data_IF_809268465998
#
_entry.id   IF_809268465998
#
_cell.length_a   1.000
_cell.length_b   1.000
_cell.length_c   1.000
_cell.angle_alpha   90.00
_cell.angle_beta   90.00
_cell.angle_gamma   90.00
#
_symmetry.space_group_name_H-M   'P 1'
#
loop_
_entity.id
_entity.type
_entity.pdbx_description
1 polymer ?
#
# COMPACT_ATOMS: atom_id res chain seq x y z
N UNK A 1 6.75 -1.33 36.21
CA UNK A 1 6.49 -1.55 34.65
C UNK A 1 8.08 -1.08 34.14
N UNK A 2 8.66 -2.26 33.33
CA UNK A 2 9.71 -1.63 32.91
C UNK A 2 10.01 -1.98 31.33
N UNK A 3 10.51 -1.17 30.49
CA UNK A 3 10.42 -1.41 28.96
C UNK A 3 11.84 -3.00 29.10
N UNK A 4 10.99 -4.04 28.08
CA UNK A 4 11.62 -5.07 27.94
C UNK A 4 12.60 -4.57 27.00
N UNK A 5 14.09 -4.19 27.09
CA UNK A 5 14.67 -4.18 26.00
C UNK A 5 14.44 -5.41 24.55
N UNK A 6 13.83 -5.09 23.55
CA UNK A 6 14.06 -6.42 22.70
C UNK A 6 15.12 -7.14 22.33
N UNK A 7 14.51 -8.46 22.61
CA UNK A 7 15.62 -9.50 22.42
C UNK A 7 15.74 -9.82 20.97
N UNK A 8 16.15 -8.82 19.69
CA UNK A 8 16.15 -9.30 18.44
C UNK A 8 17.17 -10.68 18.46
N UNK A 9 16.47 -11.39 18.38
CA UNK A 9 16.88 -12.76 17.74
C UNK A 9 17.09 -12.61 16.39
N UNK A 10 18.23 -12.07 15.81
CA UNK A 10 18.98 -11.72 14.83
C UNK A 10 19.93 -13.09 14.31
N UNK A 11 19.42 -14.09 14.59
CA UNK A 11 20.04 -15.25 14.11
C UNK A 11 19.78 -15.45 12.71
N UNK A 12 21.58 -15.62 11.63
CA UNK A 12 20.82 -15.99 10.40
C UNK A 12 19.64 -16.58 9.65
N UNK A 13 19.37 -17.76 10.81
CA UNK A 13 18.56 -18.92 10.99
C UNK A 13 17.18 -18.01 10.84
N UNK A 14 16.60 -17.03 11.42
CA UNK A 14 15.41 -16.18 11.30
C UNK A 14 15.35 -15.80 9.92
N UNK A 15 16.17 -15.37 9.44
CA UNK A 15 16.12 -14.70 8.16
C UNK A 15 15.67 -15.78 7.33
N UNK A 16 16.41 -16.52 7.16
CA UNK A 16 15.70 -17.86 6.72
C UNK A 16 14.48 -18.09 6.30
N UNK A 17 13.49 -18.38 7.67
CA UNK A 17 11.99 -18.15 7.42
C UNK A 17 11.64 -17.47 7.19
N UNK A 18 11.72 -16.19 6.33
CA UNK A 18 11.33 -15.16 5.65
C UNK A 18 10.93 -15.83 4.03
N UNK A 19 9.52 -15.18 3.75
CA UNK A 19 8.93 -15.50 2.67
C UNK A 19 10.08 -14.82 1.34
N UNK A 20 10.69 -15.22 0.30
CA UNK A 20 11.27 -14.41 -1.06
C UNK A 20 9.52 -13.38 -1.32
N UNK A 21 10.18 -12.24 -1.67
CA UNK A 21 8.69 -11.62 -2.20
C UNK A 21 8.95 -10.94 -3.58
N UNK A 22 8.54 -11.92 -4.79
CA UNK A 22 9.05 -11.20 -6.12
C UNK A 22 8.13 -10.27 -6.67
N UNK A 23 8.69 -9.45 -7.58
CA UNK A 23 7.63 -8.80 -8.13
C UNK A 23 6.33 -9.55 -8.70
N UNK A 24 5.28 -8.63 -8.56
CA UNK A 24 3.97 -9.46 -8.77
C UNK A 24 3.19 -10.38 -7.86
N UNK A 25 3.90 -11.08 -6.87
CA UNK A 25 3.52 -11.47 -5.50
C UNK A 25 2.69 -10.60 -4.79
N UNK A 26 1.99 -11.45 -4.12
CA UNK A 26 0.73 -11.10 -3.27
C UNK A 26 1.08 -11.57 -1.87
N UNK A 27 0.60 -10.61 -0.79
CA UNK A 27 0.66 -10.69 0.23
C UNK A 27 -0.25 -10.51 1.01
N UNK A 28 -1.14 -11.08 2.19
CA UNK A 28 -2.47 -11.01 2.60
C UNK A 28 -2.30 -9.62 4.40
N UNK A 29 -2.88 -9.07 3.81
CA UNK A 29 -3.04 -8.29 4.97
C UNK A 29 -4.06 -7.82 6.23
N UNK A 30 -4.34 -9.06 7.36
CA UNK A 30 -5.60 -9.64 7.97
C UNK A 30 -6.59 -8.23 8.64
N UNK A 31 -5.76 -7.04 8.57
CA UNK A 31 -5.86 -5.95 9.12
C UNK A 31 -6.98 -5.46 8.97
N UNK A 32 -8.38 -5.63 9.90
CA UNK A 32 -9.68 -4.71 9.33
C UNK A 32 -9.74 -3.27 9.52
N UNK A 33 -10.41 -2.91 8.76
CA UNK A 33 -10.58 -1.11 8.37
C UNK A 33 -11.99 -0.93 7.93
N UNK A 34 -12.08 0.61 8.17
CA UNK A 34 -13.69 0.96 7.18
C UNK A 34 -13.42 0.47 5.41
N UNK A 35 -12.74 -0.12 5.17
CA UNK A 35 -12.61 -0.33 3.47
C UNK A 35 -11.89 -1.40 3.36
N UNK A 36 -11.70 -2.35 4.32
CA UNK A 36 -11.29 -3.80 3.93
C UNK A 36 -11.68 -4.23 5.14
N UNK A 37 -13.23 -4.85 5.09
CA UNK A 37 -13.63 -5.76 6.68
C UNK A 37 -13.04 -6.82 6.48
N UNK A 38 -12.17 -7.69 5.49
CA UNK A 38 -12.04 -9.21 6.03
C UNK A 38 -10.44 -9.00 5.23
N UNK A 39 -9.56 -7.85 5.70
CA UNK A 39 -8.26 -7.62 5.25
C UNK A 39 -8.15 -7.60 4.09
N UNK A 40 -7.24 -7.73 3.22
CA UNK A 40 -6.43 -6.89 1.64
C UNK A 40 -5.26 -7.80 1.35
N UNK A 41 -5.44 -8.09 0.26
CA UNK A 41 -3.81 -8.19 -0.10
C UNK A 41 -3.47 -7.33 -0.88
N UNK A 42 -1.58 -7.28 -0.71
CA UNK A 42 -0.50 -6.38 -1.23
C UNK A 42 -0.23 -6.83 -2.36
N UNK A 43 0.04 -6.41 -3.31
CA UNK A 43 0.77 -6.58 -4.78
C UNK A 43 2.07 -6.10 -4.49
N UNK A 44 3.29 -6.72 -4.47
CA UNK A 44 4.53 -6.10 -5.16
C UNK A 44 4.94 -5.91 -6.00
N UNK A 45 5.01 -4.26 -6.06
CA UNK A 45 5.35 -3.03 -6.99
C UNK A 45 6.63 -2.74 -7.30
N UNK A 46 7.60 -3.15 -6.32
CA UNK A 46 8.86 -2.52 -6.21
C UNK A 46 9.64 -2.90 -6.78
N UNK A 47 9.90 -4.52 -6.42
CA UNK A 47 10.90 -5.15 -6.86
C UNK A 47 11.08 -6.34 -5.94
N UNK A 48 12.26 -7.37 -6.25
CA UNK A 48 12.26 -8.15 -5.48
C UNK A 48 12.53 -7.57 -4.10
N UNK A 49 12.02 -8.38 -2.87
CA UNK A 49 13.33 -8.56 -1.57
C UNK A 49 11.98 -9.52 -1.05
N UNK A 50 12.39 -9.45 0.61
CA UNK A 50 12.08 -10.46 1.57
C UNK A 50 10.36 -10.07 2.79
N UNK A 51 9.48 -10.41 2.76
CA UNK A 51 8.41 -10.63 3.77
C UNK A 51 8.21 -11.18 4.75
N UNK A 52 7.89 -10.70 5.77
CA UNK A 52 7.89 -11.78 7.01
C UNK A 52 7.16 -13.00 6.98
N UNK A 53 7.39 -14.01 7.66
CA UNK A 53 6.60 -15.56 7.74
C UNK A 53 5.23 -15.08 7.93
N UNK A 54 5.15 -14.36 8.79
CA UNK A 54 3.59 -13.94 9.62
C UNK A 54 2.59 -13.86 8.06
N UNK A 55 2.86 -13.47 7.27
CA UNK A 55 1.87 -12.85 5.80
C UNK A 55 1.77 -14.36 4.83
N UNK A 56 0.82 -14.71 5.02
CA UNK A 56 0.46 -15.42 3.76
C UNK A 56 0.95 -15.14 2.53
N UNK A 57 1.83 -15.48 1.61
CA UNK A 57 2.22 -15.24 0.16
C UNK A 57 2.11 -15.71 -0.64
N UNK A 58 1.29 -15.64 -1.93
CA UNK A 58 1.05 -16.14 -3.20
C UNK A 58 1.85 -15.78 -4.33
N UNK A 59 1.84 -16.15 -5.19
CA UNK A 59 2.33 -16.15 -6.61
C UNK A 59 1.06 -16.26 -7.61
N UNK A 60 1.04 -15.36 -8.24
CA UNK A 60 0.16 -15.34 -9.56
C UNK A 60 0.68 -16.49 -10.87
N UNK A 61 -0.20 -17.28 -10.61
CA UNK A 61 -0.18 -19.03 -11.83
C UNK A 61 -0.30 -18.20 -13.10
N UNK A 62 -1.11 -17.53 -13.59
CA UNK A 62 -1.84 -16.91 -14.63
C UNK A 62 -0.95 -16.36 -15.53
N UNK A 63 -0.97 -16.70 -16.48
CA UNK A 63 0.40 -15.54 -17.32
C UNK A 63 0.33 -15.24 -19.27
N UNK A 64 0.18 -14.61 -19.60
CA UNK A 64 0.38 -13.53 -19.41
C UNK A 64 -0.72 -12.64 -18.88
N UNK A 65 -0.35 -11.82 -17.62
CA UNK A 65 -1.29 -10.42 -16.76
C UNK A 65 -0.28 -9.68 -16.71
N UNK A 66 -0.83 -8.11 -16.44
CA UNK A 66 -0.99 -6.86 -16.15
C UNK A 66 -0.63 -6.31 -15.29
N UNK A 67 1.03 -6.06 -14.59
CA UNK A 67 0.70 -5.78 -13.15
C UNK A 67 0.56 -4.29 -12.37
N UNK A 68 0.31 -3.34 -13.29
CA UNK A 68 -0.46 -2.26 -12.75
C UNK A 68 -1.69 -2.60 -13.04
N UNK A 69 -2.81 -3.50 -13.72
CA UNK A 69 -4.00 -3.61 -13.58
C UNK A 69 -4.46 -4.41 -12.26
N UNK A 70 -3.47 -5.18 -11.62
CA UNK A 70 -3.58 -6.23 -10.47
C UNK A 70 -3.46 -5.04 -9.10
N UNK A 71 -2.59 -4.29 -9.21
CA UNK A 71 -2.02 -3.07 -8.46
C UNK A 71 -3.97 -2.88 -8.09
N UNK A 72 -4.65 -2.61 -8.75
CA UNK A 72 -5.83 -1.41 -8.44
C UNK A 72 -7.08 -2.91 -7.99
N UNK A 73 -7.24 -3.74 -8.86
CA UNK A 73 -7.96 -4.80 -9.09
C UNK A 73 -8.04 -5.83 -7.51
N UNK A 74 -6.43 -6.29 -7.20
CA UNK A 74 -6.74 -6.46 -5.77
C UNK A 74 -7.20 -6.05 -4.63
N UNK A 75 -6.49 -4.79 -4.67
CA UNK A 75 -7.60 -3.45 -3.61
C UNK A 75 -9.04 -3.61 -4.14
N UNK A 76 -9.63 -3.81 -4.90
CA UNK A 76 -10.99 -3.62 -4.92
C UNK A 76 -11.84 -4.03 -4.44
N UNK A 77 -12.64 -3.66 -3.72
CA UNK A 77 -13.47 -4.39 -2.32
C UNK A 77 -15.13 -4.83 -3.08
N UNK A 78 -15.45 -4.42 -4.32
CA UNK A 78 -16.38 -4.92 -4.74
C UNK A 78 -15.92 -6.33 -5.20
N UNK A 79 -14.46 -6.67 -5.90
CA UNK A 79 -14.18 -7.71 -6.49
C UNK A 79 -13.48 -8.93 -5.23
N UNK A 80 -13.33 -8.13 -3.88
CA UNK A 80 -12.15 -8.71 -3.58
C UNK A 80 -12.78 -9.43 -2.37
N UNK A 81 -14.30 -8.31 -1.87
CA UNK A 81 -14.72 -8.65 -0.63
C UNK A 81 -15.54 -9.96 -0.56
N UNK A 82 -16.13 -10.14 -1.77
CA UNK A 82 -17.06 -11.27 -1.35
C UNK A 82 -15.69 -12.70 -1.73
N UNK A 83 -14.73 -12.45 -1.83
CA UNK A 83 -13.96 -13.57 -2.23
C UNK A 83 -13.35 -13.92 -0.43
N UNK A 84 -12.95 -12.85 -0.02
CA UNK A 84 -12.01 -12.62 1.59
C UNK A 84 -13.01 -12.74 2.31
N UNK A 85 -14.66 -12.54 2.26
CA UNK A 85 -15.47 -13.16 3.40
C UNK A 85 -15.39 -14.64 3.28
N UNK A 86 -15.81 -15.33 2.13
CA UNK A 86 -15.87 -16.67 2.14
C UNK A 86 -14.26 -17.36 2.45
N UNK A 87 -13.23 -16.63 2.33
CA UNK A 87 -11.73 -17.56 2.57
C UNK A 87 -10.97 -16.77 3.59
N UNK A 88 -11.81 -16.24 4.98
CA UNK A 88 -11.01 -15.85 6.11
C UNK A 88 -11.89 -16.51 7.40
N UNK A 89 -10.92 -16.22 8.18
CA UNK A 89 -11.73 -16.72 10.02
C UNK A 89 -11.85 -15.03 10.40
N UNK A 90 -12.52 -14.59 11.11
CA UNK A 90 -12.54 -13.48 12.16
C UNK A 90 -11.59 -13.98 13.01
N UNK A 91 -10.66 -13.21 13.54
CA UNK A 91 -10.69 -13.21 14.88
C UNK A 91 -10.78 -11.56 15.57
N UNK A 92 -10.32 -11.41 17.05
CA UNK A 92 -10.46 -10.20 17.52
C UNK A 92 -10.52 -8.76 16.88
N UNK A 93 -9.12 -8.65 16.27
CA UNK A 93 -8.69 -7.24 15.47
C UNK A 93 -8.35 -7.67 14.16
N UNK A 94 -7.82 -9.11 13.55
CA UNK A 94 -7.87 -9.22 11.98
C UNK A 94 -8.57 -9.83 11.48
N UNK A 95 -8.43 -10.54 10.31
CA UNK A 95 -8.97 -11.93 10.08
C UNK A 95 -7.68 -12.74 9.46
N UNK A 96 -7.77 -14.17 9.69
CA UNK A 96 -6.96 -14.89 8.72
C UNK A 96 -7.61 -15.97 7.89
N UNK A 97 -6.96 -15.73 7.01
CA UNK A 97 -7.19 -16.49 5.70
C UNK A 97 -7.11 -17.67 5.30
N UNK A 98 -7.34 -18.59 4.78
CA UNK A 98 -7.65 -19.95 4.96
C UNK A 98 -7.32 -19.95 3.57
N UNK A 99 -5.78 -20.35 3.26
CA UNK A 99 -5.46 -20.61 1.97
C UNK A 99 -6.05 -21.27 1.10
N UNK A 100 -6.22 -22.56 1.19
CA UNK A 100 -7.11 -23.51 1.14
C UNK A 100 -8.42 -23.14 0.31
N UNK A 101 -9.17 -22.22 0.89
CA UNK A 101 -10.40 -22.01 0.47
C UNK A 101 -10.47 -20.81 -0.61
N UNK A 102 -9.36 -19.96 -0.18
CA UNK A 102 -9.11 -18.91 -1.21
C UNK A 102 -8.40 -19.29 -2.42
N UNK A 103 -7.84 -20.91 -2.98
CA UNK A 103 -7.28 -20.97 -3.60
C UNK A 103 -8.36 -21.71 -4.87
N UNK A 104 -9.40 -22.31 -4.04
CA UNK A 104 -10.36 -22.70 -4.86
C UNK A 104 -11.69 -21.28 -5.40
N UNK A 105 -11.73 -20.57 -4.97
CA UNK A 105 -11.77 -18.99 -4.91
C UNK A 105 -11.50 -18.60 -6.78
N UNK A 106 -12.60 -18.11 -7.26
CA UNK A 106 -12.75 -17.82 -9.00
C UNK A 106 -13.63 -16.95 -9.18
N UNK A 107 -13.28 -15.93 -10.10
CA UNK A 107 -14.17 -14.98 -10.79
C UNK A 107 -13.42 -14.44 -12.29
N UNK A 108 -14.41 -13.52 -12.71
CA UNK A 108 -14.20 -12.99 -13.82
C UNK A 108 -12.90 -12.25 -13.97
N UNK A 109 -11.84 -12.36 -14.36
CA UNK A 109 -10.94 -11.46 -15.29
C UNK A 109 -10.99 -10.91 -16.79
N UNK A 110 -10.62 -9.67 -17.46
CA UNK A 110 -10.28 -8.93 -18.19
C UNK A 110 -9.25 -9.85 -19.19
N UNK A 111 -9.41 -9.99 -20.34
CA UNK A 111 -8.60 -10.41 -21.33
C UNK A 111 -7.37 -9.75 -21.09
N UNK A 112 -6.00 -10.12 -21.16
CA UNK A 112 -4.77 -9.65 -21.05
C UNK A 112 -4.51 -8.03 -22.04
N UNK A 113 -4.82 -8.25 -23.17
CA UNK A 113 -5.08 -7.26 -24.02
C UNK A 113 -6.08 -5.48 -23.12
N UNK A 114 -7.05 -6.21 -22.91
CA UNK A 114 -7.56 -5.20 -21.89
C UNK A 114 -7.21 -4.70 -20.46
N UNK A 115 -6.57 -6.04 -19.70
CA UNK A 115 -5.62 -5.75 -18.93
C UNK A 115 -4.67 -4.64 -18.34
N UNK A 116 -3.79 -4.76 -20.20
CA UNK A 116 -3.36 -3.74 -20.65
C UNK A 116 -3.53 -2.45 -20.69
N UNK A 117 -5.03 -2.19 -21.23
CA UNK A 117 -5.35 -0.92 -21.52
C UNK A 117 -5.71 -0.09 -20.35
N UNK A 118 -6.53 -1.15 -19.27
CA UNK A 118 -6.83 -0.52 -18.04
C UNK A 118 -5.56 -0.18 -17.49
N UNK A 119 -4.93 -1.14 -16.89
CA UNK A 119 -3.75 -0.69 -16.10
C UNK A 119 -2.89 0.93 -16.84
N UNK A 120 -2.54 0.51 -18.25
CA UNK A 120 -2.17 1.74 -18.55
C UNK A 120 -2.82 3.16 -18.45
N UNK A 121 -4.22 2.95 -17.89
CA UNK A 121 -4.83 4.27 -18.24
C UNK A 121 -4.76 4.76 -16.03
N UNK A 122 -4.74 3.65 -15.82
CA UNK A 122 -4.74 3.93 -13.88
C UNK A 122 -3.18 4.63 -13.84
N UNK A 123 -2.37 4.04 -14.65
CA UNK A 123 -0.70 4.57 -14.35
C UNK A 123 -0.79 5.91 -15.05
N UNK A 124 -1.42 6.05 -15.85
CA UNK A 124 -1.76 7.96 -16.25
C UNK A 124 -2.04 8.96 -15.27
N UNK A 125 -3.27 8.11 -14.62
CA UNK A 125 -3.56 8.65 -13.36
C UNK A 125 -3.15 9.36 -12.93
N UNK A 126 -1.79 7.77 -12.23
CA UNK A 126 -1.40 7.94 -10.86
C UNK A 126 -0.24 8.91 -11.52
N UNK A 127 0.26 9.19 -12.31
CA UNK A 127 1.14 10.24 -12.94
C UNK A 127 0.56 11.79 -12.90
N UNK A 128 -0.22 11.67 -13.27
CA UNK A 128 -1.36 13.13 -13.26
C UNK A 128 -1.27 13.89 -12.17
N UNK A 129 -1.80 12.80 -10.90
CA UNK A 129 -2.01 12.64 -9.45
C UNK A 129 -0.90 13.45 -9.26
N UNK A 130 0.30 12.99 -8.99
CA UNK A 130 1.35 12.89 -8.69
C UNK A 130 2.01 14.34 -9.25
N UNK A 131 2.10 14.69 -10.32
CA UNK A 131 2.26 16.14 -10.78
C UNK A 131 1.38 17.10 -10.40
N UNK A 132 0.54 17.19 -9.99
CA UNK A 132 -0.48 17.99 -9.65
C UNK A 132 -0.08 18.18 -8.11
N UNK A 133 -0.07 17.23 -7.24
CA UNK A 133 0.72 17.11 -5.74
C UNK A 133 1.90 17.63 -5.72
N UNK A 134 3.02 17.26 -6.53
CA UNK A 134 4.22 18.16 -6.59
C UNK A 134 3.65 19.76 -6.83
N UNK A 135 3.41 20.20 -8.21
CA UNK A 135 2.90 21.70 -8.12
C UNK A 135 2.01 22.11 -7.25
N UNK A 136 1.15 21.68 -6.23
CA UNK A 136 0.59 22.19 -4.83
C UNK A 136 1.46 21.90 -3.95
N UNK A 137 2.44 21.50 -3.59
CA UNK A 137 3.59 21.60 -2.56
C UNK A 137 4.19 22.63 -3.18
N UNK A 138 4.87 22.82 -4.27
CA UNK A 138 5.57 23.81 -4.73
C UNK A 138 5.35 25.13 -4.15
N UNK A 139 4.09 25.29 -4.22
CA UNK A 139 3.12 26.65 -4.50
C UNK A 139 2.88 26.90 -2.73
N UNK A 140 1.95 25.95 -1.94
CA UNK A 140 2.31 25.84 -0.61
C UNK A 140 3.42 26.23 -0.11
N UNK A 141 4.19 25.34 0.09
CA UNK A 141 5.68 26.28 0.27
C UNK A 141 6.29 27.24 -0.27
N UNK A 142 5.67 27.87 -0.77
CA UNK A 142 6.17 29.66 -1.68
C UNK A 142 5.39 30.48 -0.83
N UNK A 143 3.92 30.21 -0.76
CA UNK A 143 2.84 30.98 0.04
C UNK A 143 3.53 31.14 1.18
N UNK A 144 3.87 29.77 2.15
CA UNK A 144 4.26 29.96 3.42
C UNK A 144 5.29 30.84 3.48
N UNK A 145 6.29 30.96 2.70
CA UNK A 145 7.41 31.10 2.73
C UNK A 145 7.49 32.79 2.88
N UNK A 146 6.54 33.08 1.75
CA UNK A 146 5.97 34.67 1.45
C UNK A 146 5.00 35.38 2.82
N UNK A 147 4.53 34.74 3.41
CA UNK A 147 3.78 35.08 4.87
C UNK A 147 4.69 35.09 5.98
N UNK A 148 5.37 34.26 6.11
CA UNK A 148 6.88 33.97 7.50
C UNK A 148 7.59 35.59 6.74
N UNK A 149 7.83 36.00 5.54
CA UNK A 149 8.68 36.98 5.52
C UNK A 149 7.99 38.23 5.57
N UNK A 150 6.69 38.56 5.21
CA UNK A 150 5.87 39.52 5.70
C UNK A 150 5.85 39.74 7.41
N UNK A 151 5.42 38.74 7.77
CA UNK A 151 5.49 38.46 9.37
C UNK A 151 6.54 39.56 9.83
N UNK A 152 7.84 38.82 9.64
CA UNK A 152 9.24 39.63 10.12
C UNK A 152 9.30 40.76 9.59
N UNK A 153 9.09 41.23 8.69
CA UNK A 153 9.01 42.75 8.30
C UNK A 153 8.43 43.26 8.66
N UNK A 154 7.10 43.10 9.64
CA UNK A 154 6.02 43.65 10.29
C UNK A 154 6.42 43.54 12.24
N UNK A 155 7.17 43.02 12.30
CA UNK A 155 8.06 42.80 13.49
C UNK A 155 9.49 43.90 13.95
N UNK A 156 9.93 43.69 12.75
CA UNK A 156 11.20 44.61 12.35
C UNK A 156 10.61 45.85 12.27
N UNK A 157 9.59 46.48 11.28
CA UNK A 157 8.96 47.78 11.55
C UNK A 157 8.33 48.10 12.86
N UNK A 158 7.86 46.99 13.74
CA UNK A 158 6.93 47.58 15.36
C UNK A 158 8.06 47.71 15.96
N UNK A 159 8.98 46.94 16.09
CA UNK A 159 10.42 47.32 16.85
C UNK A 159 11.32 48.41 16.69
N UNK A 160 11.18 49.05 15.66
CA UNK A 160 11.85 50.25 15.04
C UNK A 160 11.24 51.73 15.29
N UNK A 161 9.76 51.44 15.34
CA UNK A 161 8.77 52.62 15.60
C UNK A 161 8.27 52.94 17.54
N UNK A 162 9.40 51.77 18.09
CA UNK A 162 8.64 51.43 19.71
C UNK A 162 10.33 52.24 20.06
N UNK A 163 11.05 52.36 19.71
CA UNK A 163 12.56 52.88 19.97
C UNK A 163 12.55 54.62 19.32
#
# INVERSE_FOLDING_TARGET
MYFKEDSYITDESYLLTYNIFELGDIAFEGNKSKNYAHGRFVENTIGNGIVSHVFDVFKPIMKPYDLQFWKYAINNEQLMGGILLRSTKASTMMTNLVANDFLQETFLTPTYPEQKKIGAFFQQLDNLITLHQCEFQIVSKRRKARLRRRAFEFTVISALIVL
#
